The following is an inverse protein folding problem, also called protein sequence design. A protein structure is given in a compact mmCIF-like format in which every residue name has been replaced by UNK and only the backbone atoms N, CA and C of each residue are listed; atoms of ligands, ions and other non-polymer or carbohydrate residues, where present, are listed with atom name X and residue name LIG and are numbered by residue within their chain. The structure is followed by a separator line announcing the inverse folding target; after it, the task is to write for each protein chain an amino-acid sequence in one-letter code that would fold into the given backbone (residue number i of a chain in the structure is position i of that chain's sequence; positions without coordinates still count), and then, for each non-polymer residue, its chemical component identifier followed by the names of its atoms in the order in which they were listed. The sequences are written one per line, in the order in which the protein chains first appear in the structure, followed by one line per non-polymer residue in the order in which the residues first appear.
data_IF_889248548151
#
_entry.id   IF_889248548151
#
_cell.length_a   1.000
_cell.length_b   1.000
_cell.length_c   1.000
_cell.angle_alpha   90.00
_cell.angle_beta   90.00
_cell.angle_gamma   90.00
#
_symmetry.space_group_name_H-M   'P 1'
#
loop_
_entity.id
_entity.type
_entity.pdbx_description
1 polymer ?
#
# COMPACT_ATOMS: atom_id res chain seq x y z
N UNK A 1 2.98 35.54 1.93
CA UNK A 1 2.17 34.30 2.22
C UNK A 1 2.36 33.09 2.19
N UNK A 2 2.39 32.35 3.54
CA UNK A 2 3.35 31.67 3.71
C UNK A 2 4.11 29.96 2.76
N UNK A 3 5.25 29.99 3.07
CA UNK A 3 6.15 28.92 2.38
C UNK A 3 4.90 27.57 2.26
N UNK A 4 4.94 27.10 1.12
CA UNK A 4 4.83 25.47 0.94
C UNK A 4 6.33 25.20 1.37
N UNK A 5 6.81 24.67 2.44
CA UNK A 5 7.77 24.31 2.19
C UNK A 5 8.62 23.10 1.58
N UNK A 6 9.78 23.33 1.17
CA UNK A 6 9.97 22.56 -0.23
C UNK A 6 10.28 20.92 0.89
N UNK A 7 9.72 20.34 0.02
CA UNK A 7 9.86 18.35 0.99
C UNK A 7 11.30 18.26 0.56
N UNK A 8 12.40 18.49 1.31
CA UNK A 8 13.66 17.57 0.79
C UNK A 8 13.29 16.31 0.45
N UNK A 9 14.26 15.88 -0.88
CA UNK A 9 14.33 14.89 -1.58
C UNK A 9 14.31 13.69 -0.58
N UNK A 10 15.10 13.51 0.56
CA UNK A 10 15.61 12.20 1.75
C UNK A 10 13.56 12.40 2.38
N UNK A 11 13.37 13.19 2.15
CA UNK A 11 12.09 12.97 3.54
C UNK A 11 11.42 12.45 2.64
N UNK A 12 10.93 12.57 1.53
CA UNK A 12 10.26 12.05 0.27
C UNK A 12 10.53 11.27 0.41
N UNK A 13 11.48 10.48 -0.03
CA UNK A 13 11.93 9.21 -0.19
C UNK A 13 11.48 7.77 0.84
N UNK A 14 11.93 8.51 2.12
CA UNK A 14 12.08 8.01 3.15
C UNK A 14 10.42 7.91 3.54
N UNK A 15 10.00 8.71 3.54
CA UNK A 15 8.44 8.38 3.59
C UNK A 15 7.79 7.83 2.67
N UNK A 16 7.95 7.96 1.37
CA UNK A 16 7.42 6.93 0.40
C UNK A 16 8.02 5.24 0.54
N UNK A 17 8.84 4.93 0.54
CA UNK A 17 9.46 3.69 1.08
C UNK A 17 9.18 3.35 2.11
N UNK A 18 8.79 3.88 3.72
CA UNK A 18 7.98 3.41 4.32
C UNK A 18 6.82 2.96 4.37
N UNK A 19 5.86 4.05 3.32
CA UNK A 19 4.76 3.45 2.73
C UNK A 19 4.17 2.32 2.66
N UNK A 20 5.57 2.48 1.34
CA UNK A 20 5.38 0.83 0.55
C UNK A 20 5.45 -0.34 1.37
N UNK A 21 6.81 -0.18 2.20
CA UNK A 21 6.93 -1.05 3.50
C UNK A 21 5.82 -1.69 4.31
N UNK A 22 5.07 -0.18 4.84
CA UNK A 22 3.92 -0.89 5.56
C UNK A 22 2.78 -1.83 4.77
N UNK A 23 2.66 -1.54 3.40
CA UNK A 23 1.93 -2.02 3.16
C UNK A 23 2.18 -4.02 2.81
N UNK A 24 3.57 -3.66 2.53
CA UNK A 24 4.31 -5.31 2.26
C UNK A 24 4.22 -5.85 3.73
N UNK A 25 4.19 -5.83 4.82
CA UNK A 25 4.70 -5.92 6.01
C UNK A 25 2.97 -6.58 6.36
N UNK A 26 2.12 -5.72 5.95
CA UNK A 26 0.40 -6.22 6.10
C UNK A 26 0.05 -7.04 4.93
N UNK A 27 0.41 -7.11 4.20
CA UNK A 27 0.27 -8.21 2.97
C UNK A 27 0.65 -9.36 3.65
N UNK A 28 2.44 -9.29 3.79
CA UNK A 28 2.91 -10.56 4.18
C UNK A 28 2.47 -11.32 5.86
N UNK A 29 1.74 -10.19 6.30
CA UNK A 29 1.32 -10.83 7.82
C UNK A 29 -0.01 -11.23 7.69
N UNK A 30 -1.21 -10.92 7.12
CA UNK A 30 -2.16 -11.45 5.92
C UNK A 30 -2.34 -12.68 5.55
N UNK A 31 -1.09 -12.85 4.70
CA UNK A 31 -0.65 -14.07 4.34
C UNK A 31 -0.39 -15.42 5.15
N UNK A 32 0.23 -14.63 6.09
CA UNK A 32 0.88 -15.53 7.18
C UNK A 32 -0.25 -16.18 8.14
N UNK A 33 -1.22 -15.57 8.56
CA UNK A 33 -2.58 -15.32 9.40
C UNK A 33 -3.80 -16.18 8.21
N UNK A 34 -3.54 -15.59 7.27
CA UNK A 34 -5.00 -16.41 6.65
C UNK A 34 -5.35 -17.89 6.73
N UNK A 35 -6.16 -18.05 7.11
CA UNK A 35 -6.88 -19.60 7.04
C UNK A 35 -7.26 -20.55 5.35
N UNK A 36 -7.58 -19.37 4.84
CA UNK A 36 -8.33 -19.21 2.84
C UNK A 36 -7.06 -20.04 2.23
N UNK A 37 -6.70 -21.14 1.65
CA UNK A 37 -6.09 -21.45 0.39
C UNK A 37 -6.11 -20.48 -0.97
N UNK A 38 -6.38 -19.69 -0.49
CA UNK A 38 -6.77 -18.59 -1.76
C UNK A 38 -6.03 -17.56 -1.06
N UNK A 39 -6.06 -16.94 0.13
CA UNK A 39 -4.85 -15.94 0.71
C UNK A 39 -3.84 -16.71 1.08
N UNK A 40 -3.35 -17.74 1.84
CA UNK A 40 -2.36 -18.52 2.09
C UNK A 40 -1.11 -18.97 1.24
N UNK A 41 -1.85 -19.69 0.54
CA UNK A 41 -1.34 -20.55 -1.08
C UNK A 41 -1.29 -19.69 -1.97
N UNK A 42 -2.14 -19.25 -2.47
CA UNK A 42 -2.15 -18.56 -3.61
C UNK A 42 -2.01 -17.12 -3.49
N UNK A 43 -2.29 -16.32 -2.54
CA UNK A 43 -1.64 -14.88 -2.07
C UNK A 43 -2.60 -14.21 -3.19
N UNK A 44 -4.10 -14.45 -3.60
CA UNK A 44 -4.98 -13.68 -3.76
C UNK A 44 -5.42 -12.99 -2.88
N UNK A 45 -4.56 -11.86 -2.76
CA UNK A 45 -4.54 -10.61 -1.56
C UNK A 45 -3.86 -9.69 -1.85
N UNK A 46 -4.43 -8.21 -1.30
CA UNK A 46 -3.27 -7.11 -1.39
C UNK A 46 -3.97 -6.25 -0.32
N UNK A 47 -2.74 -5.24 0.35
CA UNK A 47 -3.03 -3.93 1.16
C UNK A 47 -2.54 -3.26 0.50
N UNK A 48 -3.50 -2.26 0.42
CA UNK A 48 -2.84 -0.53 0.11
C UNK A 48 -3.40 -0.05 1.32
N UNK A 49 -2.69 1.75 1.19
CA UNK A 49 -3.00 2.56 2.46
C UNK A 49 -3.24 3.78 1.17
N UNK A 50 -4.13 4.30 2.18
CA UNK A 50 -5.29 5.59 1.50
C UNK A 50 -5.40 6.50 2.53
N UNK A 51 -5.31 8.06 1.96
CA UNK A 51 -5.35 9.05 2.52
C UNK A 51 -6.70 9.35 3.18
N UNK A 52 -6.79 11.00 3.64
CA UNK A 52 -8.32 10.92 4.30
C UNK A 52 -9.31 11.61 2.94
N UNK A 53 -8.76 11.47 1.84
CA UNK A 53 -9.32 11.70 0.43
C UNK A 53 -9.03 10.52 -0.45
N UNK A 54 -8.95 9.82 0.22
CA UNK A 54 -9.70 8.23 -0.56
C UNK A 54 -8.68 8.31 -1.64
N UNK A 55 -7.44 9.13 -1.90
CA UNK A 55 -6.39 8.78 -3.05
C UNK A 55 -5.27 7.21 -2.31
N UNK A 56 -4.90 6.94 -2.99
CA UNK A 56 -3.94 5.44 -2.70
C UNK A 56 -2.75 6.05 -2.74
N UNK A 57 -1.79 5.93 -1.52
CA UNK A 57 -0.34 6.15 -1.30
C UNK A 57 0.45 5.80 -1.77
N UNK A 58 -0.21 3.55 -1.32
CA UNK A 58 0.73 3.00 -1.82
C UNK A 58 0.00 1.34 -1.59
N UNK A 59 0.83 0.14 -2.09
CA UNK A 59 0.19 -1.04 -2.30
C UNK A 59 1.17 -1.90 -2.09
N UNK A 60 0.77 -2.81 -1.77
CA UNK A 60 1.87 -4.44 -1.72
C UNK A 60 1.21 -4.84 -3.07
N UNK A 61 1.87 -5.04 -4.09
CA UNK A 61 1.50 -6.04 -5.32
C UNK A 61 1.64 -7.38 -5.93
N UNK A 62 0.36 -7.98 -5.59
CA UNK A 62 0.20 -9.15 -5.68
C UNK A 62 -0.40 -9.78 -7.06
N UNK A 63 -1.21 -8.69 -7.05
CA UNK A 63 -2.41 -9.46 -8.24
C UNK A 63 -2.69 -8.11 -8.97
N UNK A 64 -2.38 -8.69 -10.45
CA UNK A 64 -2.52 -7.34 -11.33
C UNK A 64 -4.10 -6.86 -11.13
N UNK A 65 -5.01 -7.56 -11.35
CA UNK A 65 -6.18 -7.12 -11.14
C UNK A 65 -6.19 -5.94 -9.59
N UNK A 66 -5.62 -5.93 -9.22
CA UNK A 66 -5.77 -4.72 -7.79
C UNK A 66 -5.36 -4.01 -8.43
N UNK A 67 -3.87 -3.86 -8.95
CA UNK A 67 -3.55 -2.28 -9.88
C UNK A 67 -4.05 -1.24 -10.39
N UNK A 68 -4.95 -1.68 -11.25
CA UNK A 68 -6.19 -1.56 -11.89
C UNK A 68 -7.09 -0.74 -10.88
N UNK A 69 -7.94 -1.67 -10.54
CA UNK A 69 -9.20 -1.80 -10.03
C UNK A 69 -8.92 -0.67 -8.28
N UNK A 70 -8.12 -0.97 -7.31
CA UNK A 70 -7.54 -0.82 -5.88
C UNK A 70 -7.83 0.58 -5.88
N UNK A 71 -7.87 1.05 -6.36
CA UNK A 71 -7.56 2.66 -6.44
C UNK A 71 -8.88 3.66 -6.54
N UNK A 72 -9.85 2.49 -6.53
CA UNK A 72 -11.46 3.27 -7.14
C UNK A 72 -12.27 1.75 -5.80
N UNK A 73 -11.47 1.51 -4.88
CA UNK A 73 -11.81 0.75 -4.18
C UNK A 73 -13.17 1.54 -2.94
N UNK A 74 -12.52 2.39 -2.31
CA UNK A 74 -13.27 3.15 -1.60
C UNK A 74 -13.80 4.78 -2.12
#
# INVERSE_FOLDING_TARGET
MSDTSDIDSVTLEVTRNAAAAVCEEMNANLIRTGYSPNIKERRDCSCALFDADAEMIAQAENMPVHLGSMPFSV
#
